data_IF_827714523368
#
_entry.id   IF_827714523368
#
_cell.length_a   1.000
_cell.length_b   1.000
_cell.length_c   1.000
_cell.angle_alpha   90.00
_cell.angle_beta   90.00
_cell.angle_gamma   90.00
#
_symmetry.space_group_name_H-M   'P 1'
#
loop_
_entity.id
_entity.type
_entity.pdbx_description
1 polymer ?
#
# COMPACT_ATOMS: atom_id res chain seq x y z
N UNK A 1 12.21 -47.03 -1.58
CA UNK A 1 11.38 -46.23 -1.86
C UNK A 1 11.39 -45.07 -1.27
N UNK A 2 11.63 -43.97 -2.04
CA UNK A 2 11.10 -42.63 -2.71
C UNK A 2 10.41 -42.11 -2.17
N UNK A 3 10.19 -40.69 -1.85
CA UNK A 3 10.62 -39.90 -2.60
C UNK A 3 10.37 -38.48 -1.96
N UNK A 4 11.43 -37.51 -2.29
CA UNK A 4 11.60 -35.84 -2.08
C UNK A 4 10.37 -35.55 -2.38
N UNK A 5 9.62 -34.56 -1.78
CA UNK A 5 9.08 -33.51 -2.10
C UNK A 5 9.92 -31.69 -1.99
N UNK A 6 10.06 -31.33 -3.57
CA UNK A 6 10.00 -29.94 -3.69
C UNK A 6 9.16 -29.01 -4.13
N UNK A 7 8.30 -28.31 -3.76
CA UNK A 7 7.45 -27.50 -3.86
C UNK A 7 8.15 -26.28 -5.14
N UNK A 8 7.81 -26.72 -6.67
CA UNK A 8 8.23 -25.99 -7.69
C UNK A 8 7.24 -25.00 -7.87
N UNK A 9 7.56 -23.74 -7.81
CA UNK A 9 7.15 -22.76 -8.17
C UNK A 9 6.96 -22.10 -9.22
N UNK A 10 5.92 -22.65 -10.06
CA UNK A 10 5.81 -22.07 -11.87
C UNK A 10 4.63 -20.82 -12.09
N UNK A 11 6.29 -20.00 -12.65
CA UNK A 11 5.69 -19.02 -13.43
C UNK A 11 5.42 -19.32 -14.63
N UNK A 12 4.30 -19.07 -15.19
CA UNK A 12 3.46 -19.44 -16.49
C UNK A 12 3.69 -17.76 -17.46
N UNK A 13 4.45 -17.72 -18.65
CA UNK A 13 3.89 -16.71 -19.13
C UNK A 13 2.13 -16.96 -19.95
N UNK A 14 1.14 -16.15 -19.87
CA UNK A 14 0.26 -16.45 -20.99
C UNK A 14 0.34 -15.90 -22.06
N UNK A 15 0.24 -16.81 -23.37
CA UNK A 15 0.33 -16.41 -24.60
C UNK A 15 -1.15 -15.59 -24.48
N UNK A 16 -0.87 -14.45 -25.06
CA UNK A 16 -1.88 -13.64 -25.83
C UNK A 16 -2.45 -14.37 -27.30
N UNK A 17 -3.79 -14.99 -27.34
CA UNK A 17 -4.11 -15.10 -29.08
C UNK A 17 -5.07 -13.70 -29.55
N UNK A 18 -4.14 -13.50 -30.78
CA UNK A 18 -5.03 -12.45 -31.40
C UNK A 18 -6.05 -13.03 -32.97
N UNK A 19 -6.85 -13.45 -32.87
CA UNK A 19 -8.19 -13.94 -33.50
C UNK A 19 -8.32 -13.03 -34.52
N UNK A 20 -7.97 -13.44 -36.35
CA UNK A 20 -8.25 -12.79 -37.61
C UNK A 20 -8.29 -14.10 -38.48
N UNK A 21 -9.62 -13.72 -39.10
CA UNK A 21 -10.13 -14.00 -40.52
C UNK A 21 -9.34 -14.90 -41.35
N UNK A 22 -11.19 -15.78 -41.97
CA UNK A 22 -11.32 -16.52 -43.07
C UNK A 22 -11.11 -15.96 -44.27
N UNK A 23 -10.26 -16.79 -45.12
CA UNK A 23 -10.61 -16.75 -46.81
C UNK A 23 -10.15 -17.87 -47.83
N UNK A 24 -10.91 -18.79 -47.83
CA UNK A 24 -10.48 -19.09 -49.85
C UNK A 24 -9.61 -19.85 -50.23
N UNK A 25 -9.66 -20.73 -51.36
CA UNK A 25 -8.96 -21.40 -52.06
C UNK A 25 -8.40 -21.70 -53.32
N UNK A 26 -6.99 -21.59 -53.55
CA UNK A 26 -6.65 -22.44 -54.62
C UNK A 26 -6.33 -21.23 -56.10
N UNK A 27 -5.19 -21.93 -56.79
CA UNK A 27 -4.52 -22.86 -56.96
C UNK A 27 -3.04 -22.16 -57.81
N UNK A 28 -2.09 -23.09 -57.40
CA UNK A 28 -1.02 -23.63 -58.25
C UNK A 28 0.18 -23.05 -58.87
N UNK A 29 1.37 -23.42 -58.34
CA UNK A 29 2.59 -22.86 -59.24
C UNK A 29 3.44 -21.95 -59.53
N UNK A 30 4.57 -21.78 -58.39
CA UNK A 30 6.06 -21.57 -58.93
C UNK A 30 7.23 -21.97 -58.11
N UNK A 31 8.33 -22.29 -58.31
CA UNK A 31 9.59 -23.03 -57.94
C UNK A 31 9.44 -22.77 -56.35
N UNK A 32 10.29 -23.75 -55.56
CA UNK A 32 10.83 -24.38 -54.39
C UNK A 32 12.27 -23.26 -54.06
N UNK A 33 12.05 -21.99 -53.51
CA UNK A 33 13.10 -21.48 -52.93
C UNK A 33 13.16 -22.11 -51.58
N UNK A 34 14.60 -23.04 -51.53
CA UNK A 34 14.71 -23.37 -50.24
C UNK A 34 15.38 -22.81 -49.42
N UNK A 35 14.59 -21.86 -48.84
CA UNK A 35 14.74 -20.84 -47.24
C UNK A 35 15.20 -21.47 -46.31
N UNK A 36 16.27 -21.74 -46.20
CA UNK A 36 17.10 -22.27 -45.15
C UNK A 36 16.35 -21.72 -43.59
N UNK A 37 15.63 -22.73 -43.38
CA UNK A 37 15.20 -21.99 -41.51
C UNK A 37 16.34 -21.82 -40.94
N UNK A 38 16.95 -20.91 -40.58
CA UNK A 38 17.57 -20.71 -39.61
C UNK A 38 17.04 -20.09 -38.79
N UNK A 39 16.75 -21.34 -37.71
CA UNK A 39 16.50 -21.07 -36.48
C UNK A 39 17.36 -19.93 -35.47
N UNK A 40 16.61 -19.29 -35.38
CA UNK A 40 16.99 -18.05 -34.47
C UNK A 40 17.31 -18.93 -32.86
N UNK A 41 18.40 -19.13 -32.47
CA UNK A 41 18.99 -19.62 -31.61
C UNK A 41 18.76 -18.35 -30.36
N UNK A 42 16.93 -19.41 -29.41
CA UNK A 42 17.21 -18.53 -28.31
C UNK A 42 17.86 -18.99 -27.10
N UNK A 43 18.99 -18.13 -27.53
CA UNK A 43 19.93 -18.55 -26.66
C UNK A 43 19.74 -18.49 -25.04
N UNK A 44 19.56 -20.07 -24.55
CA UNK A 44 19.79 -20.56 -23.46
C UNK A 44 20.21 -19.78 -22.63
N UNK A 45 19.07 -18.66 -21.82
CA UNK A 45 20.03 -17.79 -20.77
C UNK A 45 20.69 -19.34 -19.87
N UNK A 46 21.96 -18.78 -19.34
CA UNK A 46 22.53 -19.75 -18.45
C UNK A 46 21.80 -19.58 -17.10
N UNK A 47 21.51 -21.22 -16.29
CA UNK A 47 20.92 -20.85 -15.22
C UNK A 47 21.57 -19.51 -14.53
N UNK A 48 22.60 -19.52 -13.96
CA UNK A 48 23.16 -18.61 -13.16
C UNK A 48 23.12 -17.50 -13.46
N UNK A 49 23.07 -16.82 -14.84
CA UNK A 49 22.63 -15.79 -15.26
C UNK A 49 21.00 -15.27 -13.97
N UNK A 50 19.97 -16.46 -14.33
CA UNK A 50 18.29 -15.97 -13.89
C UNK A 50 18.66 -15.89 -12.09
N UNK A 51 19.89 -16.74 -11.93
CA UNK A 51 19.62 -16.92 -9.93
C UNK A 51 20.45 -15.08 -9.53
N UNK A 52 21.16 -14.78 -10.90
CA UNK A 52 21.82 -13.43 -10.64
C UNK A 52 21.16 -12.10 -10.79
N UNK A 53 19.73 -12.50 -11.35
CA UNK A 53 18.36 -11.68 -11.67
C UNK A 53 17.64 -11.43 -10.26
N UNK A 54 17.45 -12.59 -9.53
CA UNK A 54 16.78 -12.99 -8.23
C UNK A 54 17.36 -12.54 -7.45
N UNK A 55 19.01 -12.69 -7.37
CA UNK A 55 19.85 -11.76 -5.67
C UNK A 55 19.67 -10.30 -5.94
N UNK A 56 19.43 -9.76 -6.75
CA UNK A 56 19.82 -8.35 -7.02
C UNK A 56 18.91 -7.59 -6.76
N UNK A 57 17.45 -8.23 -6.27
CA UNK A 57 16.21 -7.43 -5.66
C UNK A 57 15.48 -8.39 -4.73
N UNK A 58 15.91 -7.82 -3.52
CA UNK A 58 15.33 -8.13 -2.22
C UNK A 58 14.50 -7.13 -2.43
N UNK A 59 13.53 -6.54 -1.65
CA UNK A 59 12.10 -6.43 -0.39
C UNK A 59 10.89 -5.43 -0.65
N UNK A 60 10.57 -5.79 -2.16
CA UNK A 60 9.27 -5.50 -1.88
C UNK A 60 7.87 -6.81 -2.71
N UNK A 61 8.08 -7.48 -1.81
CA UNK A 61 6.94 -7.93 -1.94
C UNK A 61 5.14 -8.15 -3.09
N UNK A 62 5.14 -6.87 -2.42
CA UNK A 62 4.00 -6.18 -3.02
C UNK A 62 4.33 -5.09 -4.03
N UNK A 63 3.27 -4.89 -4.78
CA UNK A 63 3.23 -3.68 -5.93
C UNK A 63 1.60 -3.34 -6.00
N UNK A 64 1.19 -2.01 -6.11
CA UNK A 64 0.22 -1.49 -6.39
C UNK A 64 0.24 -0.65 -7.47
N UNK A 65 -0.29 -0.48 -9.05
CA UNK A 65 -0.54 -0.04 -9.84
C UNK A 65 -1.41 0.85 -9.71
N UNK A 66 -1.34 2.31 -9.79
CA UNK A 66 -2.34 3.76 -10.20
C UNK A 66 -2.44 3.99 -11.57
N UNK A 67 -3.86 4.21 -12.24
CA UNK A 67 -3.94 4.38 -13.63
C UNK A 67 -4.99 5.39 -13.49
N UNK A 68 -4.80 6.42 -14.20
CA UNK A 68 -5.64 7.69 -14.63
C UNK A 68 -7.00 7.64 -15.47
N UNK A 69 -6.77 5.83 -16.27
CA UNK A 69 -8.20 5.54 -16.92
C UNK A 69 -8.29 4.67 -16.45
N UNK A 70 -9.40 3.63 -17.06
CA UNK A 70 -9.71 1.79 -16.96
C UNK A 70 -8.40 0.97 -17.23
N UNK A 71 -7.19 0.90 -16.53
CA UNK A 71 -5.87 -0.07 -17.12
C UNK A 71 -4.97 1.07 -17.79
N UNK A 72 -5.52 2.22 -18.31
CA UNK A 72 -5.09 2.84 -19.06
C UNK A 72 -4.64 4.53 -18.56
N UNK A 73 -3.96 5.57 -19.97
CA UNK A 73 -3.91 6.25 -19.08
C UNK A 73 -2.25 6.59 -18.75
N UNK A 74 -2.05 7.55 -17.88
CA UNK A 74 -0.68 7.91 -17.18
C UNK A 74 -1.37 6.45 -16.13
N UNK A 75 0.10 6.10 -15.08
CA UNK A 75 0.48 5.06 -14.53
C UNK A 75 1.78 5.40 -13.66
N UNK A 76 1.13 5.09 -12.30
CA UNK A 76 2.34 5.16 -11.14
C UNK A 76 2.35 3.72 -10.21
N UNK A 77 3.71 3.00 -10.07
CA UNK A 77 3.53 2.30 -9.69
C UNK A 77 4.29 2.66 -8.15
N UNK A 78 4.01 1.99 -6.97
CA UNK A 78 3.60 1.63 -5.99
C UNK A 78 4.20 0.28 -5.03
N UNK A 79 5.54 0.14 -4.42
CA UNK A 79 6.08 -0.55 -3.51
C UNK A 79 5.76 -0.61 -2.18
N UNK A 80 5.75 -1.58 -1.36
CA UNK A 80 5.99 -2.01 -0.19
C UNK A 80 6.07 -0.37 0.91
N UNK A 81 4.92 0.36 1.54
CA UNK A 81 5.43 1.59 1.93
C UNK A 81 4.13 2.36 2.22
N UNK A 82 4.38 3.51 2.68
CA UNK A 82 3.56 4.41 2.75
C UNK A 82 3.71 6.00 2.15
N UNK A 83 2.60 6.06 1.46
CA UNK A 83 2.56 7.55 0.48
C UNK A 83 1.91 8.51 0.16
N UNK A 84 2.04 9.72 1.41
CA UNK A 84 1.57 10.76 1.39
C UNK A 84 1.80 11.62 0.42
N UNK A 85 1.06 12.52 0.17
CA UNK A 85 1.00 13.75 -1.38
C UNK A 85 2.33 14.09 -2.12
N UNK A 86 3.06 13.82 -0.97
CA UNK A 86 4.63 14.19 -1.79
C UNK A 86 5.02 12.95 -2.14
N UNK A 87 5.32 12.56 -1.66
CA UNK A 87 5.52 11.01 -1.97
C UNK A 87 5.30 10.43 -3.31
N UNK A 88 3.51 10.08 -3.07
CA UNK A 88 2.21 9.66 -4.15
C UNK A 88 2.62 10.55 -5.46
N UNK A 89 3.07 11.76 -5.77
CA UNK A 89 2.96 12.54 -6.76
C UNK A 89 4.67 12.67 -7.19
N UNK A 90 5.72 12.31 -5.92
CA UNK A 90 6.83 11.73 -6.46
C UNK A 90 7.17 10.82 -7.25
N UNK A 91 6.76 9.71 -6.89
CA UNK A 91 5.84 8.49 -7.57
C UNK A 91 5.61 8.28 -9.01
N UNK A 92 4.78 9.39 -9.54
CA UNK A 92 4.63 9.69 -10.62
C UNK A 92 2.76 9.54 -10.76
N UNK A 93 2.22 9.68 -9.25
CA UNK A 93 0.65 9.58 -9.40
C UNK A 93 0.46 10.88 -9.61
N UNK A 94 -1.05 11.47 -10.24
CA UNK A 94 -1.42 12.28 -10.38
C UNK A 94 -2.59 12.48 -9.56
N UNK A 95 -2.38 13.31 -8.64
CA UNK A 95 -3.20 13.72 -7.53
C UNK A 95 -4.82 14.17 -8.14
N UNK A 96 -5.95 13.53 -7.63
CA UNK A 96 -6.90 13.81 -8.26
C UNK A 96 -7.29 13.40 -9.76
N UNK A 97 -6.81 12.16 -10.21
CA UNK A 97 -6.49 11.78 -11.87
C UNK A 97 -6.99 10.61 -11.75
N UNK A 98 -6.59 9.52 -10.51
CA UNK A 98 -7.02 7.62 -10.31
C UNK A 98 -8.41 7.75 -10.51
N UNK A 99 -8.21 6.73 -11.98
CA UNK A 99 -9.78 5.88 -12.30
C UNK A 99 -9.46 4.48 -11.82
N UNK A 100 -8.59 3.47 -11.60
CA UNK A 100 -8.52 2.65 -11.45
C UNK A 100 -6.82 2.12 -10.74
N UNK A 101 -6.64 0.91 -10.26
CA UNK A 101 -5.95 0.19 -9.61
C UNK A 101 -6.12 -1.60 -9.84
N UNK A 102 -4.78 -1.70 -9.71
CA UNK A 102 -3.61 -2.93 -9.56
C UNK A 102 -3.45 -3.35 -8.49
N UNK A 103 -3.37 -4.34 -7.78
CA UNK A 103 -2.47 -4.68 -6.65
C UNK A 103 -1.66 -6.19 -7.43
N UNK A 104 -0.82 -6.21 -7.31
CA UNK A 104 0.35 -7.63 -7.56
C UNK A 104 0.64 -8.14 -6.24
N UNK A 105 1.02 -9.18 -5.55
CA UNK A 105 1.66 -10.25 -5.18
C UNK A 105 0.73 -11.18 -3.98
N UNK A 106 1.16 -11.72 -3.27
CA UNK A 106 0.39 -12.51 -2.63
C UNK A 106 0.28 -11.63 -1.22
N UNK A 107 -1.11 -12.12 -1.31
CA UNK A 107 -2.08 -11.44 0.26
C UNK A 107 -1.47 -9.87 -0.03
N UNK A 108 -1.30 -9.77 -1.16
CA UNK A 108 -1.30 -8.13 -1.04
C UNK A 108 -2.58 -6.88 -0.35
N UNK A 109 -2.10 -5.90 -0.38
CA UNK A 109 -3.37 -4.66 -0.17
C UNK A 109 -2.56 -3.79 -0.92
N UNK A 110 -3.39 -2.65 -0.79
CA UNK A 110 -3.53 -1.37 -1.11
C UNK A 110 -4.34 -0.75 -0.62
N UNK A 111 -4.33 1.34 0.00
CA UNK A 111 -5.21 1.12 0.24
C UNK A 111 -5.08 3.04 0.08
N UNK A 112 -5.97 3.39 -0.96
CA UNK A 112 -6.22 4.59 -1.18
C UNK A 112 -6.69 5.87 -0.45
N UNK A 113 -6.47 7.08 -0.50
CA UNK A 113 -7.39 7.73 0.71
C UNK A 113 -7.21 8.85 -0.74
N UNK A 114 -8.23 9.87 -0.18
CA UNK A 114 -8.73 11.12 -1.06
C UNK A 114 -7.88 11.84 -0.17
N UNK A 115 -7.52 12.03 0.60
CA UNK A 115 -6.87 13.98 1.61
C UNK A 115 -5.26 12.81 1.59
N UNK A 116 -4.52 14.04 1.43
CA UNK A 116 -3.20 13.99 1.99
C UNK A 116 -3.26 13.76 3.56
N UNK A 117 -2.40 13.14 4.27
CA UNK A 117 -2.01 12.49 5.61
C UNK A 117 -2.86 11.31 5.51
N UNK A 118 -3.07 10.47 4.68
CA UNK A 118 -3.92 9.52 4.68
C UNK A 118 -5.54 9.56 5.28
N UNK A 119 -5.99 10.88 5.09
CA UNK A 119 -7.48 11.80 5.62
C UNK A 119 -8.31 11.11 4.66
N UNK A 120 -9.29 11.92 4.71
CA UNK A 120 -10.93 11.77 3.81
C UNK A 120 -11.42 10.32 3.64
N UNK A 121 -11.89 10.23 2.41
CA UNK A 121 -12.07 8.86 1.91
C UNK A 121 -11.45 7.73 1.68
N UNK A 122 -11.15 6.48 2.01
CA UNK A 122 -10.47 5.76 1.58
C UNK A 122 -11.38 4.29 1.06
N UNK A 123 -10.33 3.55 0.35
CA UNK A 123 -10.39 2.02 -0.18
C UNK A 123 -9.30 1.36 -0.44
N UNK A 124 -9.89 -0.16 0.07
CA UNK A 124 -9.22 -1.06 0.31
C UNK A 124 -9.58 -2.37 -0.71
N UNK A 125 -8.05 -2.45 -1.81
CA UNK A 125 -7.51 -3.07 -2.47
C UNK A 125 -6.67 -4.65 -2.01
N UNK A 126 -7.51 -5.56 -2.56
CA UNK A 126 -6.39 -6.83 -1.99
C UNK A 126 -6.09 -7.40 -3.23
N UNK A 127 -5.21 -8.06 -3.31
CA UNK A 127 -4.53 -8.06 -4.64
C UNK A 127 -5.48 -8.85 -5.96
N UNK A 128 -5.17 -8.26 -7.21
CA UNK A 128 -6.22 -8.17 -8.07
C UNK A 128 -6.44 -7.04 -8.87
N UNK A 129 -7.08 -6.96 -9.71
CA UNK A 129 -7.06 -6.02 -10.98
C UNK A 129 -8.54 -5.17 -11.05
N UNK A 130 -8.82 -4.21 -10.54
CA UNK A 130 -10.18 -3.32 -9.95
C UNK A 130 -10.29 -2.24 -11.00
N UNK A 131 -10.74 -3.06 -12.71
CA UNK A 131 -11.10 -2.26 -12.85
C UNK A 131 -12.37 -0.88 -12.91
N UNK A 132 -12.63 0.17 -13.47
CA UNK A 132 -13.78 1.30 -13.22
C UNK A 132 -14.34 1.37 -12.30
N UNK A 133 -15.10 0.55 -12.62
CA UNK A 133 -16.81 0.21 -12.13
C UNK A 133 -16.39 -1.08 -10.44
N UNK A 134 -15.15 -1.62 -10.51
CA UNK A 134 -15.21 -2.46 -9.19
C UNK A 134 -14.02 -1.75 -8.06
N UNK A 135 -13.52 -0.29 -8.66
CA UNK A 135 -13.00 0.59 -8.07
C UNK A 135 -13.46 1.29 -7.24
N UNK A 136 -14.57 1.92 -8.25
CA UNK A 136 -15.80 2.59 -7.21
C UNK A 136 -16.52 1.72 -6.07
N UNK A 137 -17.06 0.76 -6.47
CA UNK A 137 -17.55 -0.16 -6.27
C UNK A 137 -16.61 -0.85 -4.45
N UNK A 138 -15.29 -0.86 -4.77
CA UNK A 138 -14.14 -0.97 -3.55
C UNK A 138 -14.34 0.06 -2.51
N UNK A 139 -15.23 1.29 -3.07
CA UNK A 139 -15.28 2.82 -2.31
C UNK A 139 -14.57 3.99 -2.42
N UNK A 140 -13.57 3.73 -3.56
CA UNK A 140 -12.87 4.95 -4.07
C UNK A 140 -13.89 5.78 -4.85
N UNK A 141 -13.17 6.84 -4.67
CA UNK A 141 -13.86 8.17 -5.26
C UNK A 141 -12.99 7.77 -6.51
N UNK A 142 -13.73 8.34 -7.93
CA UNK A 142 -12.93 8.48 -9.24
C UNK A 142 -12.56 10.01 -9.20
N UNK A 143 -11.14 10.16 -9.83
CA UNK A 143 -9.76 11.39 -10.38
C UNK A 143 -10.13 12.24 -8.47
N UNK A 144 -10.13 11.37 -7.46
CA UNK A 144 -9.84 11.76 -5.94
C UNK A 144 -9.20 11.58 -4.77
N UNK A 145 -8.36 10.93 -5.71
CA UNK A 145 -7.06 10.21 -4.86
C UNK A 145 -5.82 11.08 -4.31
N UNK A 146 -5.47 10.71 -3.48
CA UNK A 146 -3.78 11.95 -3.04
C UNK A 146 -2.68 10.94 -2.43
N UNK A 147 -2.85 10.02 -1.36
CA UNK A 147 -2.32 9.17 -1.16
C UNK A 147 -2.66 7.52 -1.15
N UNK A 148 -1.75 6.71 -1.06
CA UNK A 148 -1.70 5.73 -0.59
C UNK A 148 -0.76 4.53 -0.02
N UNK A 149 -1.12 3.78 0.55
CA UNK A 149 -0.47 2.69 1.28
C UNK A 149 -0.15 1.34 0.52
N UNK A 150 0.77 0.47 0.56
CA UNK A 150 1.07 -0.35 -0.31
C UNK A 150 1.49 -1.42 1.02
N UNK A 151 1.39 -2.94 0.76
CA UNK A 151 1.59 -3.83 1.92
C UNK A 151 1.14 -5.17 1.98
N UNK A 152 1.52 -6.49 2.21
CA UNK A 152 0.91 -7.65 3.09
C UNK A 152 0.17 -7.25 3.97
N UNK A 153 -0.79 -8.00 3.53
CA UNK A 153 -2.10 -8.61 4.35
C UNK A 153 -2.54 -7.63 5.41
N UNK A 154 -2.37 -6.34 5.22
CA UNK A 154 -1.98 -5.11 6.13
C UNK A 154 -2.54 -5.42 7.31
N UNK A 155 -2.00 -6.35 8.07
CA UNK A 155 -0.89 -6.07 8.93
C UNK A 155 0.39 -6.61 9.12
N UNK A 156 1.17 -5.59 9.13
CA UNK A 156 2.41 -6.07 9.07
C UNK A 156 3.17 -5.36 7.82
N UNK A 157 3.12 -3.99 7.78
CA UNK A 157 3.96 -3.27 7.50
C UNK A 157 5.02 -3.47 8.57
N UNK A 158 4.94 -3.56 9.99
CA UNK A 158 5.40 -3.62 11.11
C UNK A 158 5.85 -5.21 11.41
N UNK A 159 7.25 -5.51 10.90
CA UNK A 159 7.13 -7.10 11.27
C UNK A 159 7.07 -7.45 12.63
N UNK A 160 7.28 -6.45 13.61
CA UNK A 160 7.27 -6.72 15.50
C UNK A 160 6.20 -5.82 15.54
N UNK A 161 4.99 -5.40 15.13
CA UNK A 161 3.88 -5.22 15.79
C UNK A 161 3.06 -6.18 16.16
N UNK A 162 2.49 -6.05 17.74
CA UNK A 162 1.91 -7.13 18.73
C UNK A 162 0.59 -6.27 19.26
N UNK A 163 -0.52 -6.78 18.40
CA UNK A 163 -1.72 -6.42 18.97
C UNK A 163 -2.00 -6.30 21.49
N UNK A 164 -2.05 -5.45 21.63
CA UNK A 164 -2.06 -4.99 23.62
C UNK A 164 -2.71 -6.85 23.85
N UNK A 165 -1.64 -7.47 24.43
CA UNK A 165 -2.33 -8.99 24.92
C UNK A 165 -3.97 -8.83 25.94
N UNK A 166 -4.91 -9.40 25.41
CA UNK A 166 -6.39 -8.85 26.24
C UNK A 166 -6.96 -7.70 25.79
N UNK A 167 -6.82 -7.12 25.36
CA UNK A 167 -7.21 -5.92 24.73
C UNK A 167 -8.53 -6.33 24.11
N UNK A 168 -9.71 -5.45 24.73
CA UNK A 168 -11.37 -5.46 24.09
C UNK A 168 -11.98 -4.15 24.33
N UNK A 169 -12.62 -3.75 23.68
CA UNK A 169 -13.64 -2.57 23.90
C UNK A 169 -14.58 -2.46 25.18
N UNK A 170 -15.53 -2.12 25.28
CA UNK A 170 -16.52 -1.94 26.41
C UNK A 170 -17.39 -2.97 25.58
N UNK A 171 -17.96 -3.89 24.11
CA UNK A 171 -18.62 -4.56 23.94
C UNK A 171 -17.52 -6.08 23.84
N UNK A 172 -16.66 -5.89 23.90
CA UNK A 172 -15.60 -7.49 24.08
C UNK A 172 -15.63 -7.90 22.91
N UNK A 173 -15.18 -6.96 22.07
CA UNK A 173 -14.33 -7.51 20.31
C UNK A 173 -13.04 -6.67 21.06
N UNK A 174 -12.09 -7.36 20.50
CA UNK A 174 -10.66 -7.41 19.84
C UNK A 174 -10.20 -7.10 18.65
N UNK A 175 -8.75 -6.94 18.55
CA UNK A 175 -8.46 -6.31 16.96
C UNK A 175 -8.68 -7.17 16.11
N UNK A 176 -9.32 -8.52 15.82
CA UNK A 176 -9.28 -9.31 14.90
C UNK A 176 -11.22 -9.29 14.65
N UNK A 177 -11.87 -8.55 15.18
CA UNK A 177 -13.41 -8.16 14.93
C UNK A 177 -13.17 -6.71 14.31
N UNK A 178 -12.42 -6.22 15.05
CA UNK A 178 -12.13 -4.48 14.21
C UNK A 178 -11.81 -4.77 12.62
N UNK A 179 -10.58 -5.76 12.50
CA UNK A 179 -10.20 -6.19 11.08
C UNK A 179 -11.32 -6.73 9.94
N UNK A 180 -11.66 -7.66 10.69
CA UNK A 180 -13.33 -8.55 9.97
C UNK A 180 -14.14 -7.72 9.94
N UNK A 181 -15.09 -6.44 10.62
CA UNK A 181 -15.86 -5.73 10.21
C UNK A 181 -15.39 -4.32 9.24
N UNK A 182 -14.11 -4.32 9.23
CA UNK A 182 -13.97 -3.18 8.26
C UNK A 182 -13.53 -2.15 9.00
N UNK A 183 -13.58 -1.81 10.14
CA UNK A 183 -13.21 -0.58 10.87
C UNK A 183 -11.69 -0.27 11.18
N UNK A 184 -10.91 -1.18 10.70
CA UNK A 184 -9.77 -1.52 10.82
C UNK A 184 -8.89 -1.97 9.99
N UNK A 185 -8.07 -1.21 8.97
CA UNK A 185 -7.51 -2.39 7.70
C UNK A 185 -5.88 -1.25 7.57
N UNK A 186 -4.85 -2.08 7.47
CA UNK A 186 -3.75 -1.48 6.84
C UNK A 186 -2.85 -0.57 7.83
N UNK A 187 -2.63 -0.59 9.22
CA UNK A 187 -2.61 0.18 10.45
C UNK A 187 -3.30 1.14 10.33
N UNK A 188 -4.66 1.18 10.13
CA UNK A 188 -4.82 2.55 9.70
C UNK A 188 -6.51 2.31 10.79
N UNK A 189 -7.14 3.23 11.38
CA UNK A 189 -8.46 3.10 11.82
C UNK A 189 -9.40 3.50 10.51
N UNK A 190 -10.43 3.02 9.52
CA UNK A 190 -11.54 3.04 9.17
C UNK A 190 -12.45 3.83 8.82
N UNK A 191 -12.71 4.48 10.19
CA UNK A 191 -13.39 5.26 10.52
C UNK A 191 -13.44 6.49 12.00
N UNK A 192 -13.27 7.67 11.61
CA UNK A 192 -13.26 8.37 12.81
C UNK A 192 -13.74 8.19 13.94
N UNK A 193 -15.27 7.58 14.15
CA UNK A 193 -15.99 7.60 15.95
C UNK A 193 -15.29 6.44 16.17
N UNK A 194 -14.04 5.28 15.49
CA UNK A 194 -13.74 4.22 16.61
C UNK A 194 -12.38 4.66 17.29
N UNK A 195 -11.94 5.63 17.12
CA UNK A 195 -10.87 6.77 17.48
C UNK A 195 -10.93 7.02 18.97
N UNK A 196 -12.16 6.74 19.58
CA UNK A 196 -12.89 7.41 20.64
C UNK A 196 -12.49 6.25 21.85
N UNK A 197 -12.40 7.00 23.06
CA UNK A 197 -12.10 5.79 24.43
C UNK A 197 -13.43 5.28 24.67
N UNK A 198 -14.78 5.89 23.88
CA UNK A 198 -15.75 4.72 24.09
C UNK A 198 -15.28 2.90 23.59
N UNK A 199 -14.57 2.76 22.89
CA UNK A 199 -14.19 1.74 22.03
C UNK A 199 -12.92 1.38 22.48
N UNK A 200 -12.39 1.79 23.83
CA UNK A 200 -11.31 1.79 24.27
C UNK A 200 -10.16 1.66 23.16
N UNK A 201 -9.80 2.81 22.52
CA UNK A 201 -9.16 3.54 21.54
C UNK A 201 -8.90 2.13 20.84
N UNK A 202 -8.85 1.43 19.47
CA UNK A 202 -8.41 0.29 18.90
C UNK A 202 -6.59 0.89 18.13
N UNK A 203 -7.04 1.93 17.74
CA UNK A 203 -5.80 2.59 17.14
C UNK A 203 -4.54 2.67 18.15
N UNK A 204 -4.59 2.58 19.19
CA UNK A 204 -3.44 2.33 20.13
C UNK A 204 -3.20 0.87 20.65
N UNK A 205 -4.24 0.22 20.96
CA UNK A 205 -3.90 -1.39 20.75
C UNK A 205 -3.77 -2.33 19.70
N UNK A 206 -4.17 -1.91 19.05
CA UNK A 206 -4.52 -3.69 17.45
C UNK A 206 -3.94 -2.48 16.46
N UNK A 207 -2.59 -3.31 16.22
CA UNK A 207 -1.73 -3.41 15.16
C UNK A 207 -2.32 -2.77 13.65
N UNK A 208 -3.35 -3.74 13.36
CA UNK A 208 -4.28 -3.28 12.22
C UNK A 208 -4.82 -2.31 11.80
N UNK A 209 -5.06 -1.59 13.51
CA UNK A 209 -5.55 -0.02 12.98
C UNK A 209 -4.47 0.81 13.47
N UNK A 210 -3.28 0.93 13.82
CA UNK A 210 -1.67 1.73 13.46
C UNK A 210 -1.23 1.79 15.00
N UNK A 211 -1.81 0.79 15.44
CA UNK A 211 -1.35 0.53 17.08
C UNK A 211 -0.80 -0.53 17.87
N UNK A 212 -0.72 -0.80 18.80
CA UNK A 212 -0.23 -2.09 18.96
C UNK A 212 1.08 -1.78 20.01
N UNK A 213 2.09 -2.98 20.57
CA UNK A 213 3.03 -2.51 20.94
C UNK A 213 4.01 -3.24 19.41
N UNK A 214 4.26 -1.52 19.51
CA UNK A 214 5.78 -1.58 18.72
C UNK A 214 6.56 -0.72 19.89
N UNK A 215 6.89 -1.87 20.87
CA UNK A 215 7.85 -1.55 21.90
C UNK A 215 9.59 -1.65 20.79
N UNK A 216 9.54 -0.42 19.78
CA UNK A 216 10.78 -0.60 18.81
C UNK A 216 11.12 -0.28 17.32
N UNK A 217 10.13 -0.42 17.07
CA UNK A 217 9.99 -0.37 15.60
C UNK A 217 9.58 1.26 15.15
N UNK A 218 11.14 1.92 15.92
CA UNK A 218 11.78 2.84 14.56
C UNK A 218 12.26 2.39 13.30
N UNK A 219 11.84 3.00 11.75
CA UNK A 219 12.36 2.47 10.85
C UNK A 219 13.80 2.92 11.19
N UNK A 220 14.90 1.65 10.71
CA UNK A 220 16.23 1.65 11.14
C UNK A 220 16.96 3.09 10.99
N UNK A 221 16.90 4.06 11.48
CA UNK A 221 17.66 5.57 11.73
C UNK A 221 17.22 6.99 12.00
N UNK A 222 16.60 6.48 12.28
CA UNK A 222 15.83 8.15 12.67
C UNK A 222 15.95 8.33 14.29
N UNK A 223 16.52 9.10 14.45
CA UNK A 223 16.35 9.96 15.88
C UNK A 223 15.65 11.08 15.51
N UNK A 224 14.03 11.06 15.26
CA UNK A 224 13.30 12.14 15.62
C UNK A 224 13.68 13.13 17.07
N UNK A 225 13.87 14.12 16.59
CA UNK A 225 14.09 15.09 17.76
C UNK A 225 12.66 16.45 17.31
N UNK A 226 11.73 17.08 18.19
CA UNK A 226 11.37 17.41 18.32
C UNK A 226 11.83 18.84 18.01
N UNK A 227 11.33 19.75 17.14
CA UNK A 227 11.76 20.70 17.09
C UNK A 227 12.51 21.80 18.54
N UNK A 228 13.28 22.57 18.86
CA UNK A 228 13.58 22.83 19.94
C UNK A 228 12.86 24.49 19.93
N UNK A 229 12.00 24.36 21.51
CA UNK A 229 11.79 25.47 21.17
C UNK A 229 10.43 26.07 20.79
N UNK A 230 10.02 25.11 19.80
CA UNK A 230 8.58 25.05 18.77
C UNK A 230 7.32 24.91 19.96
N UNK A 231 6.37 25.99 20.22
CA UNK A 231 5.01 26.35 20.27
C UNK A 231 4.71 26.76 19.37
N UNK A 232 3.07 26.30 19.70
CA UNK A 232 1.85 26.85 19.12
C UNK A 232 1.41 28.00 19.06
N UNK A 233 0.50 29.01 18.48
CA UNK A 233 0.21 30.24 19.03
C UNK A 233 -0.59 30.19 20.30
N UNK A 234 -0.76 29.26 21.03
CA UNK A 234 -1.30 29.20 22.11
C UNK A 234 0.15 28.75 23.47
N UNK A 235 0.89 28.78 22.82
CA UNK A 235 2.00 28.33 23.84
C UNK A 235 1.81 26.64 24.14
N UNK A 236 1.79 26.22 23.37
CA UNK A 236 2.07 24.75 24.30
C UNK A 236 2.75 23.82 22.89
N UNK A 237 3.54 22.99 23.51
CA UNK A 237 4.46 22.41 22.93
C UNK A 237 3.95 20.77 22.97
N UNK A 238 5.35 20.05 22.28
CA UNK A 238 4.71 18.79 21.87
C UNK A 238 4.23 17.77 23.36
N UNK A 239 4.32 17.79 24.28
CA UNK A 239 4.43 17.34 25.30
C UNK A 239 2.95 17.72 26.01
N UNK A 240 2.36 18.84 25.78
CA UNK A 240 0.73 19.20 25.57
C UNK A 240 0.26 18.51 24.63
N UNK A 241 0.42 18.17 23.32
CA UNK A 241 0.16 17.36 22.34
C UNK A 241 0.02 15.96 22.68
N UNK A 242 1.07 15.71 22.94
CA UNK A 242 1.39 13.93 23.68
C UNK A 242 0.25 13.66 24.74
N UNK A 243 0.17 14.55 25.61
CA UNK A 243 -0.80 14.58 27.19
C UNK A 243 -2.42 14.53 26.93
N UNK A 244 -2.50 15.61 26.09
CA UNK A 244 -3.30 15.83 25.32
C UNK A 244 -4.61 14.74 24.69
N UNK A 245 -4.09 13.92 23.96
CA UNK A 245 -4.47 13.14 22.97
C UNK A 245 -4.89 13.83 21.27
N UNK A 246 -3.65 14.76 21.35
CA UNK A 246 -4.21 15.32 20.01
C UNK A 246 -3.08 14.46 19.20
N UNK A 247 -1.80 14.07 19.48
CA UNK A 247 -1.55 13.37 18.79
C UNK A 247 -0.20 11.95 19.22
N UNK A 248 -0.41 10.82 18.74
CA UNK A 248 -0.07 9.63 19.70
C UNK A 248 0.60 8.88 18.24
N UNK A 249 1.81 7.80 18.66
CA UNK A 249 1.92 6.93 17.35
C UNK A 249 2.82 7.45 16.62
N UNK A 250 3.01 8.77 16.72
CA UNK A 250 4.12 9.33 15.15
C UNK A 250 2.51 10.21 13.63
N UNK A 251 1.68 10.42 14.92
CA UNK A 251 0.47 11.06 13.85
C UNK A 251 -0.23 12.35 14.76
N UNK A 252 -1.25 13.27 14.15
CA UNK A 252 -1.90 13.68 14.43
C UNK A 252 -3.49 13.04 14.83
N UNK A 253 -4.40 13.17 15.86
CA UNK A 253 -5.34 12.59 15.77
C UNK A 253 -6.56 13.02 15.46
N UNK A 254 -6.47 14.50 14.96
CA UNK A 254 -7.40 15.25 14.91
C UNK A 254 -6.81 16.11 13.49
N UNK A 255 -7.74 16.30 12.21
CA UNK A 255 -7.25 17.10 11.11
C UNK A 255 -6.76 18.46 11.27
N UNK A 256 -7.91 18.95 12.24
CA UNK A 256 -7.30 20.34 12.84
C UNK A 256 -5.91 20.69 13.51
N UNK A 257 -6.07 19.61 13.82
CA UNK A 257 -4.09 19.75 14.84
C UNK A 257 -3.05 19.74 13.91
N UNK A 258 -3.30 19.22 12.37
CA UNK A 258 -2.18 19.23 11.43
C UNK A 258 -2.03 20.49 10.80
N UNK A 259 -3.03 21.63 10.92
CA UNK A 259 -2.94 23.07 10.48
C UNK A 259 -1.82 24.33 10.43
N UNK A 260 -2.13 25.05 9.39
CA UNK A 260 -0.72 26.04 9.73
C UNK A 260 -1.17 26.81 10.72
N UNK A 261 -2.67 26.89 11.47
CA UNK A 261 -3.49 27.79 12.58
C UNK A 261 -2.21 27.01 13.57
N UNK A 262 -2.17 26.11 13.77
CA UNK A 262 -1.29 25.71 15.02
C UNK A 262 -0.26 25.13 14.55
N UNK A 263 0.94 26.30 13.91
CA UNK A 263 2.27 26.25 13.65
C UNK A 263 2.55 24.49 13.10
N UNK A 264 1.80 24.01 12.41
CA UNK A 264 2.40 22.82 11.87
C UNK A 264 2.91 21.64 13.10
N UNK A 265 2.15 21.19 14.12
CA UNK A 265 2.72 19.94 15.04
C UNK A 265 3.16 19.61 14.37
N UNK A 266 2.73 18.27 13.29
CA UNK A 266 3.18 17.39 12.60
C UNK A 266 4.21 17.40 11.79
N UNK A 267 5.01 19.09 11.78
CA UNK A 267 6.22 19.11 11.20
C UNK A 267 7.53 19.95 11.96
N UNK A 268 6.31 19.49 13.51
CA UNK A 268 7.81 19.57 14.62
C UNK A 268 7.87 19.07 15.55
N UNK A 269 6.68 17.77 16.32
CA UNK A 269 6.34 17.15 17.37
C UNK A 269 6.94 15.75 16.40
N UNK A 270 7.64 14.82 16.80
CA UNK A 270 7.84 13.51 16.39
C UNK A 270 6.49 12.81 16.74
N UNK A 271 5.76 13.28 18.11
CA UNK A 271 4.62 12.56 18.40
C UNK A 271 3.41 12.69 17.14
N UNK A 272 3.12 13.76 17.00
CA UNK A 272 2.70 14.13 15.71
C UNK A 272 3.08 13.70 14.29
N UNK A 273 3.90 12.98 14.12
CA UNK A 273 4.72 12.32 12.94
C UNK A 273 5.81 13.79 12.07
N UNK A 274 6.06 14.46 12.85
CA UNK A 274 7.52 15.10 12.16
C UNK A 274 8.22 13.57 11.66
N UNK A 275 8.93 14.15 10.32
CA UNK A 275 9.66 13.23 9.42
C UNK A 275 11.01 13.71 9.60
N UNK A 276 12.23 13.34 9.71
CA UNK A 276 13.32 13.30 10.01
C UNK A 276 13.82 15.30 9.07
#
# INVERSE_FOLDING_TARGET
RDATARSDCKCFPRRMHGSVGRASKLPASVSAIRMSRTHRQVRSMPLLLCMLFCLANPLHACSATLYGDDMKGWSATFYDGDYDYAAFTAAGARDNEASSIRVDGYECIAVLFGDAGFGGWHATFKEGIYHFDAFLKSGAHNDAASAIRVGKGIGNSRPQCKDTPGWLDQYSHGCMAYEKDGHCAGGNVLHDWIKSSTFHDPHLHCCICGGGSTAGWKESGSTCQDTSGWLDPHGHGCDKYLSDGHCAGGYVLHEYIAKDRLNNPHQNCCVCGKQW
#
